data_IF_407038851720
#
_entry.id   IF_407038851720
#
_cell.length_a   1.000
_cell.length_b   1.000
_cell.length_c   1.000
_cell.angle_alpha   90.00
_cell.angle_beta   90.00
_cell.angle_gamma   90.00
#
_symmetry.space_group_name_H-M   'P 1'
#
loop_
_entity.id
_entity.type
_entity.pdbx_description
1 polymer ?
#
# COMPACT_ATOMS: atom_id res chain seq x y z
N UNK A 1 5.57 -5.25 -10.99
CA UNK A 1 4.91 -5.13 -9.46
C UNK A 1 4.96 -4.98 -8.50
N UNK A 2 6.51 -4.39 -8.06
CA UNK A 2 6.92 -3.52 -7.04
C UNK A 2 6.09 -2.06 -6.79
N UNK A 3 6.04 -1.72 -8.07
CA UNK A 3 5.94 -0.37 -8.85
C UNK A 3 4.48 -0.02 -8.06
N UNK A 4 3.32 -0.46 -8.63
CA UNK A 4 2.16 -1.04 -8.34
C UNK A 4 1.63 -1.08 -6.90
N UNK A 5 2.39 -1.84 -5.97
CA UNK A 5 2.02 -2.45 -4.86
C UNK A 5 2.55 -1.00 -3.94
N UNK A 6 3.78 -0.26 -4.06
CA UNK A 6 4.31 0.86 -3.71
C UNK A 6 3.07 2.35 -3.72
N UNK A 7 2.95 2.09 -5.06
CA UNK A 7 1.97 3.04 -5.20
C UNK A 7 0.84 3.49 -4.29
N UNK A 8 0.27 2.07 -4.22
CA UNK A 8 -1.05 2.03 -3.06
C UNK A 8 -0.26 2.11 -1.57
N UNK A 9 0.49 1.09 -1.53
CA UNK A 9 0.75 1.28 -0.17
C UNK A 9 2.51 1.31 -0.20
N UNK A 10 3.54 1.75 0.64
CA UNK A 10 5.14 1.84 1.08
C UNK A 10 5.31 1.82 2.17
N UNK A 11 5.50 0.67 2.81
CA UNK A 11 5.34 0.43 4.67
C UNK A 11 6.70 1.32 4.80
N UNK A 12 7.81 1.62 4.22
CA UNK A 12 8.55 2.99 4.45
C UNK A 12 8.18 4.29 5.17
N UNK A 13 6.71 4.55 4.28
CA UNK A 13 6.20 5.70 5.19
C UNK A 13 5.65 5.73 7.15
N UNK A 14 6.09 4.42 6.81
CA UNK A 14 5.38 4.60 8.61
C UNK A 14 6.47 4.02 9.61
N UNK A 15 7.52 3.09 8.95
CA UNK A 15 9.03 2.72 9.92
C UNK A 15 9.94 4.36 9.67
N UNK A 16 9.15 5.26 9.07
CA UNK A 16 10.34 6.51 9.17
C UNK A 16 10.17 7.72 10.57
N UNK A 17 8.58 7.71 10.44
CA UNK A 17 8.12 8.11 11.80
C UNK A 17 8.65 7.71 12.73
N UNK A 18 8.09 6.12 12.64
CA UNK A 18 8.73 5.61 14.23
C UNK A 18 9.95 5.54 14.47
N UNK A 19 10.90 5.63 13.68
CA UNK A 19 12.15 5.33 14.18
C UNK A 19 12.61 6.75 14.14
N UNK A 20 12.06 7.82 14.34
CA UNK A 20 12.08 9.34 14.57
C UNK A 20 11.83 9.62 16.29
N UNK A 21 10.69 8.65 16.93
CA UNK A 21 10.15 9.03 17.75
C UNK A 21 10.60 7.76 18.92
N UNK A 22 11.53 6.67 18.27
CA UNK A 22 11.72 6.13 18.85
C UNK A 22 12.17 6.15 20.74
N UNK A 23 11.75 5.94 21.78
CA UNK A 23 12.08 5.91 22.80
C UNK A 23 11.13 6.94 23.43
N UNK A 24 10.85 7.42 22.72
CA UNK A 24 9.46 8.79 23.78
C UNK A 24 8.44 8.23 23.78
N UNK A 25 8.45 8.31 25.02
CA UNK A 25 7.10 7.63 25.66
C UNK A 25 5.71 8.27 24.99
N UNK A 26 4.55 7.23 25.05
CA UNK A 26 3.47 7.48 24.58
C UNK A 26 2.99 8.09 23.26
N UNK A 27 4.62 7.80 22.07
CA UNK A 27 4.43 8.22 20.84
C UNK A 27 4.14 7.42 20.18
N UNK A 28 4.52 5.93 20.41
CA UNK A 28 3.80 4.65 19.69
C UNK A 28 2.35 5.12 19.66
N UNK A 29 1.75 4.78 21.00
CA UNK A 29 0.37 5.11 20.62
C UNK A 29 0.09 6.07 19.88
N UNK A 30 0.62 7.64 20.29
CA UNK A 30 0.35 8.55 19.22
C UNK A 30 -0.08 7.95 17.97
N UNK A 31 1.34 7.57 17.38
CA UNK A 31 1.10 7.45 15.97
C UNK A 31 0.00 6.03 15.78
N UNK A 32 -0.24 5.28 16.34
CA UNK A 32 -1.74 4.39 16.31
C UNK A 32 -3.09 5.29 16.22
N UNK A 33 -3.00 6.01 16.92
CA UNK A 33 -4.25 6.77 17.01
C UNK A 33 -4.61 7.56 16.12
N UNK A 34 -3.07 8.57 15.23
CA UNK A 34 -3.53 9.41 14.72
C UNK A 34 -3.11 8.98 12.98
N UNK A 35 -3.29 7.10 12.57
CA UNK A 35 -2.56 7.06 11.47
C UNK A 35 -3.58 6.94 10.66
N UNK A 36 -2.31 7.67 9.23
CA UNK A 36 -3.29 8.32 8.01
C UNK A 36 -4.08 7.26 7.42
N UNK A 37 -4.86 7.52 6.40
CA UNK A 37 -5.09 6.46 5.58
C UNK A 37 -4.54 5.78 4.65
N UNK A 38 -4.88 4.58 5.07
CA UNK A 38 -4.06 3.92 4.15
C UNK A 38 -5.34 2.59 3.05
N UNK A 39 -4.86 2.97 1.86
CA UNK A 39 -5.54 1.78 1.01
C UNK A 39 -5.07 0.63 0.41
N UNK A 40 -6.29 -0.58 0.39
CA UNK A 40 -6.00 -1.65 -0.40
C UNK A 40 -5.51 -1.77 -1.98
N UNK A 41 -4.96 -2.85 -2.54
CA UNK A 41 -4.54 -2.56 -3.76
C UNK A 41 -6.18 -3.15 -4.58
N UNK A 42 -6.84 -3.34 -4.47
CA UNK A 42 -8.52 -3.68 -4.61
C UNK A 42 -9.36 -1.85 -5.25
N UNK A 43 -8.10 -1.03 -4.85
CA UNK A 43 -8.75 0.44 -4.82
C UNK A 43 -7.94 1.25 -6.00
N UNK A 44 -7.09 0.52 -6.87
CA UNK A 44 -6.35 0.90 -7.54
C UNK A 44 -7.18 -0.17 -8.92
N UNK A 45 -7.58 0.80 -10.34
CA UNK A 45 -8.02 -0.07 -11.17
C UNK A 45 -6.62 -0.37 -12.27
N UNK A 46 -6.33 -1.13 -12.75
CA UNK A 46 -4.88 -1.53 -13.56
C UNK A 46 -5.37 -1.89 -14.88
N UNK A 47 -5.18 -0.91 -15.42
CA UNK A 47 -5.62 -1.41 -17.44
C UNK A 47 -4.16 -2.14 -17.64
N UNK A 48 -4.51 -3.28 -18.39
CA UNK A 48 -3.42 -3.88 -18.81
C UNK A 48 -3.26 -4.33 -20.34
N UNK A 49 -2.40 -4.26 -21.08
CA UNK A 49 -2.50 -5.05 -22.20
C UNK A 49 -2.85 -6.47 -23.14
N UNK A 50 -2.68 -7.12 -21.92
CA UNK A 50 -2.72 -8.53 -21.54
C UNK A 50 -3.71 -9.15 -21.02
N UNK A 51 -4.52 -10.40 -21.44
CA UNK A 51 -5.09 -11.13 -20.57
C UNK A 51 -4.44 -11.42 -19.56
N UNK A 52 -3.25 -12.75 -19.53
CA UNK A 52 -2.49 -13.18 -18.35
C UNK A 52 -2.09 -12.24 -17.15
N UNK A 53 -1.52 -10.40 -18.03
CA UNK A 53 -1.17 -10.11 -16.70
C UNK A 53 -2.64 -9.45 -15.76
N UNK A 54 -3.94 -9.09 -16.57
CA UNK A 54 -5.11 -8.69 -15.86
C UNK A 54 -5.23 -9.90 -14.85
N UNK A 55 -5.48 -11.20 -14.96
CA UNK A 55 -6.03 -12.28 -14.34
C UNK A 55 -4.88 -12.58 -13.21
N UNK A 56 -3.37 -12.43 -13.20
CA UNK A 56 -2.51 -12.29 -12.11
C UNK A 56 -2.58 -11.12 -11.22
N UNK A 57 -3.02 -10.16 -11.68
CA UNK A 57 -2.56 -8.76 -10.67
C UNK A 57 -4.31 -8.81 -9.59
N UNK A 58 -5.31 -9.40 -10.75
CA UNK A 58 -6.76 -9.75 -10.16
C UNK A 58 -6.41 -10.76 -8.70
N UNK A 59 -5.68 -11.83 -9.14
CA UNK A 59 -5.18 -13.16 -8.30
C UNK A 59 -4.52 -12.52 -6.91
N UNK A 60 -3.58 -11.71 -6.93
CA UNK A 60 -2.95 -10.67 -6.41
C UNK A 60 -3.81 -9.62 -5.40
N UNK A 61 -5.18 -9.69 -5.96
CA UNK A 61 -6.05 -8.75 -5.04
C UNK A 61 -6.02 -6.81 -5.57
N UNK A 62 -5.22 -7.17 -6.66
CA UNK A 62 -5.69 -5.62 -7.38
C UNK A 62 -7.06 -5.50 -8.28
N UNK A 63 -7.12 -4.48 -8.28
CA UNK A 63 -8.58 -4.38 -9.69
C UNK A 63 -8.12 -4.33 -10.63
N UNK A 64 -7.88 -5.00 -11.81
CA UNK A 64 -7.24 -4.92 -13.18
C UNK A 64 -8.17 -6.00 -14.24
N UNK A 65 -7.80 -4.94 -15.25
CA UNK A 65 -8.69 -5.49 -16.55
C UNK A 65 -7.76 -5.17 -18.40
N UNK A 66 -8.66 -6.05 -18.95
CA UNK A 66 -7.83 -5.53 -20.71
C UNK A 66 -8.49 -4.44 -20.79
N UNK A 67 -7.46 -3.49 -21.53
CA UNK A 67 -7.82 -2.33 -22.29
C UNK A 67 -9.25 -2.79 -23.21
#
# INVERSE_FOLDING_TARGET
>A
LKRLMHLVYDVRRDDAPLRRVAGQEGAFDRLRKHYPARREWSSLLVICDDSATAELLTALGFSARVA
#
